data_IF_544548692021
#
_entry.id   IF_544548692021
#
_cell.length_a   1.000
_cell.length_b   1.000
_cell.length_c   1.000
_cell.angle_alpha   90.00
_cell.angle_beta   90.00
_cell.angle_gamma   90.00
#
_symmetry.space_group_name_H-M   'P 1'
#
loop_
_entity.id
_entity.type
_entity.pdbx_description
1 polymer ?
#
# COMPACT_ATOMS: atom_id res chain seq x y z
N UNK A 1 10.55 0.60 18.51
CA UNK A 1 10.05 1.88 19.05
C UNK A 1 8.67 2.52 17.74
N UNK A 2 7.53 3.23 17.76
CA UNK A 2 6.99 3.35 16.65
C UNK A 2 7.49 5.06 16.72
N UNK A 3 8.13 5.36 15.42
CA UNK A 3 8.32 6.61 14.94
C UNK A 3 7.35 7.88 15.62
N UNK A 4 8.07 9.16 16.05
CA UNK A 4 6.80 10.32 15.89
C UNK A 4 6.74 11.16 15.13
N UNK A 5 5.86 11.53 14.79
CA UNK A 5 5.48 12.72 13.58
C UNK A 5 6.82 13.44 13.34
N UNK A 6 7.43 13.85 14.26
CA UNK A 6 8.73 14.37 14.05
C UNK A 6 9.84 14.16 13.05
N UNK A 7 9.99 12.69 13.43
CA UNK A 7 10.91 11.79 12.87
C UNK A 7 10.47 11.59 11.46
N UNK A 8 9.24 11.15 11.47
CA UNK A 8 8.45 10.36 10.10
C UNK A 8 8.48 11.75 9.49
N UNK A 9 8.60 12.74 9.53
CA UNK A 9 8.61 13.82 8.48
C UNK A 9 9.77 14.24 7.95
N UNK A 10 10.98 14.28 9.00
CA UNK A 10 12.15 14.64 8.50
C UNK A 10 13.07 13.50 7.83
N UNK A 11 12.23 11.90 7.10
CA UNK A 11 12.61 11.05 6.11
C UNK A 11 12.67 11.38 4.84
N UNK A 12 13.74 11.11 4.29
CA UNK A 12 14.12 11.61 2.97
C UNK A 12 13.40 10.40 2.28
N UNK A 13 12.79 10.62 2.19
CA UNK A 13 11.30 9.18 0.92
C UNK A 13 11.83 9.29 -0.12
N UNK A 14 12.01 10.65 -0.67
CA UNK A 14 13.03 10.87 -2.06
C UNK A 14 14.15 9.88 -2.53
N UNK A 15 14.89 9.89 -1.63
CA UNK A 15 16.42 8.97 -1.84
C UNK A 15 16.36 8.36 -0.68
N UNK A 16 15.63 6.98 -0.37
CA UNK A 16 15.89 6.31 0.66
C UNK A 16 17.35 5.44 0.81
N UNK A 17 17.58 4.57 1.11
CA UNK A 17 19.27 4.41 1.85
C UNK A 17 19.15 3.41 0.71
N UNK A 18 18.18 3.25 -0.17
CA UNK A 18 18.62 1.19 -0.45
C UNK A 18 16.66 0.78 -1.02
N UNK A 19 16.73 -0.80 -1.35
CA UNK A 19 15.51 -0.98 -1.84
C UNK A 19 15.32 -2.72 -1.04
N UNK A 20 14.14 -3.05 -0.97
CA UNK A 20 14.12 -4.12 -0.15
C UNK A 20 13.02 -5.43 -1.46
N UNK A 21 13.81 -6.21 -1.72
CA UNK A 21 12.62 -7.29 -2.70
C UNK A 21 11.89 -7.97 -1.92
N UNK A 22 10.62 -7.85 -2.34
CA UNK A 22 9.13 -8.58 -1.52
C UNK A 22 8.36 -8.96 -2.38
N UNK A 23 8.02 -10.24 -2.02
CA UNK A 23 7.23 -11.05 -2.99
C UNK A 23 5.87 -10.90 -2.21
N UNK A 24 4.39 -11.17 -2.81
CA UNK A 24 3.10 -10.58 -2.04
C UNK A 24 2.67 -12.52 -1.82
N UNK A 25 3.08 -13.21 -1.12
CA UNK A 25 2.31 -14.56 -0.85
C UNK A 25 1.39 -14.98 -0.58
N UNK A 26 0.20 -13.62 0.49
CA UNK A 26 -0.89 -13.73 0.73
C UNK A 26 -1.30 -12.21 1.18
N UNK A 27 -3.13 -12.41 0.96
CA UNK A 27 -3.43 -11.12 1.32
C UNK A 27 -5.22 -11.68 2.13
N UNK A 28 -5.30 -11.16 3.01
CA UNK A 28 -6.18 -11.71 3.79
C UNK A 28 -7.29 -10.54 4.30
N UNK A 29 -8.59 -10.55 4.52
CA UNK A 29 -9.27 -8.67 5.03
C UNK A 29 -8.17 -8.16 5.71
N UNK A 30 -7.19 -8.73 7.03
CA UNK A 30 -6.73 -8.00 8.35
C UNK A 30 -5.17 -8.16 7.75
N UNK A 31 -4.62 -8.38 6.82
CA UNK A 31 -2.88 -8.91 6.44
C UNK A 31 -2.71 -9.52 5.49
N UNK A 32 -1.53 -8.63 5.01
CA UNK A 32 -1.05 -9.22 3.52
C UNK A 32 0.33 -9.73 4.32
N UNK A 33 0.71 -10.80 3.47
CA UNK A 33 2.02 -11.70 3.95
C UNK A 33 3.32 -11.46 2.75
N UNK A 34 4.38 -11.23 3.32
CA UNK A 34 5.30 -10.84 2.27
C UNK A 34 6.56 -11.28 2.40
N UNK A 35 6.89 -12.19 1.55
CA UNK A 35 8.30 -12.76 1.73
C UNK A 35 9.08 -11.93 1.20
N UNK A 36 10.54 -11.44 2.08
CA UNK A 36 11.57 -10.66 1.74
C UNK A 36 13.02 -11.62 1.31
N UNK A 37 13.26 -10.90 -0.13
CA UNK A 37 14.35 -12.07 -0.31
C UNK A 37 15.92 -11.53 -0.12
N UNK A 38 16.01 -10.14 0.03
CA UNK A 38 17.72 -9.71 0.18
C UNK A 38 17.79 -8.78 1.31
N UNK A 39 17.04 -8.67 2.44
CA UNK A 39 16.81 -8.08 3.79
C UNK A 39 16.77 -8.92 5.05
N UNK A 40 18.02 -8.29 6.08
CA UNK A 40 18.28 -8.93 7.08
C UNK A 40 17.60 -8.32 8.34
N UNK A 41 16.56 -8.84 8.93
CA UNK A 41 15.98 -7.72 9.68
C UNK A 41 17.08 -8.22 11.14
N UNK A 42 17.70 -8.93 11.28
CA UNK A 42 18.39 -9.25 12.52
C UNK A 42 19.98 -8.26 12.57
N UNK A 43 20.12 -7.41 11.45
CA UNK A 43 21.17 -6.36 11.51
C UNK A 43 20.25 -5.10 12.02
N UNK A 44 19.15 -5.37 12.34
CA UNK A 44 18.56 -3.67 12.48
C UNK A 44 18.13 -3.70 14.38
N UNK A 45 18.49 -3.06 15.72
CA UNK A 45 18.03 -2.84 16.79
C UNK A 45 16.93 -2.64 16.62
N UNK A 46 16.15 -1.56 16.18
CA UNK A 46 14.63 -1.39 15.70
C UNK A 46 13.91 -0.92 14.12
N UNK A 47 12.97 -1.65 14.41
CA UNK A 47 12.25 -1.67 13.06
C UNK A 47 10.95 -0.84 12.68
N UNK A 48 10.61 -0.26 11.66
CA UNK A 48 9.09 0.15 11.75
C UNK A 48 9.27 -0.01 10.07
N UNK A 49 7.55 -0.05 10.23
CA UNK A 49 7.08 -0.14 8.67
C UNK A 49 6.32 0.93 9.16
N UNK A 50 6.72 2.15 7.25
CA UNK A 50 6.26 3.24 6.94
C UNK A 50 5.39 3.50 5.53
N UNK A 51 4.82 4.04 5.81
CA UNK A 51 3.65 4.06 4.61
C UNK A 51 3.63 5.67 4.11
N UNK A 52 3.86 6.26 3.03
CA UNK A 52 3.99 7.46 2.83
C UNK A 52 2.91 7.89 1.49
N UNK A 53 2.25 8.79 1.43
CA UNK A 53 1.71 9.19 0.46
C UNK A 53 2.17 9.47 -0.82
N UNK A 54 1.88 9.19 -2.17
CA UNK A 54 2.67 9.48 -3.11
C UNK A 54 2.37 10.86 -3.15
N UNK A 55 1.18 11.53 -3.65
CA UNK A 55 1.36 13.04 -3.79
C UNK A 55 0.78 14.06 -2.85
N UNK A 56 1.01 13.28 -1.20
CA UNK A 56 1.16 13.93 -0.04
C UNK A 56 1.99 13.79 0.84
N UNK A 57 1.89 14.21 1.72
CA UNK A 57 2.89 14.96 2.92
C UNK A 57 2.60 13.80 3.87
N UNK A 58 1.33 12.54 4.17
CA UNK A 58 1.14 11.85 4.85
C UNK A 58 2.12 11.13 5.07
N UNK A 59 2.39 10.83 6.23
CA UNK A 59 3.00 9.23 6.04
C UNK A 59 2.70 9.06 7.82
N UNK A 60 2.83 7.44 8.15
CA UNK A 60 1.91 7.08 9.17
C UNK A 60 3.13 5.65 9.20
N UNK A 61 3.59 5.04 10.44
CA UNK A 61 3.43 3.75 10.73
C UNK A 61 2.50 2.90 10.68
N UNK A 62 2.58 1.60 10.03
CA UNK A 62 2.32 0.46 10.18
C UNK A 62 2.38 -0.58 10.73
N UNK A 63 1.32 -0.81 11.57
CA UNK A 63 1.62 -2.48 12.41
C UNK A 63 2.19 -3.66 11.74
N UNK A 64 2.77 -4.42 12.00
CA UNK A 64 3.48 -5.30 11.90
C UNK A 64 3.93 -6.46 12.24
N UNK A 65 3.96 -7.53 11.73
CA UNK A 65 5.62 -8.58 12.65
C UNK A 65 6.19 -9.24 11.46
N UNK A 66 7.36 -10.17 12.20
CA UNK A 66 8.23 -10.44 11.34
C UNK A 66 8.36 -12.30 12.08
N UNK A 67 8.06 -13.25 11.00
CA UNK A 67 8.23 -14.46 11.07
C UNK A 67 9.07 -15.10 9.84
N UNK A 68 10.61 -15.08 10.36
CA UNK A 68 11.57 -15.84 9.72
C UNK A 68 12.04 -14.94 8.46
N UNK A 69 11.71 -15.22 7.33
CA UNK A 69 11.78 -14.22 6.05
C UNK A 69 10.76 -13.41 5.73
N UNK A 70 9.40 -13.55 6.50
CA UNK A 70 8.21 -13.35 6.19
C UNK A 70 7.80 -12.10 7.17
N UNK A 71 7.26 -10.74 6.15
CA UNK A 71 7.07 -9.61 6.41
C UNK A 71 5.63 -9.83 6.60
N UNK A 72 5.00 -9.78 7.82
CA UNK A 72 3.55 -9.78 8.08
C UNK A 72 2.84 -8.37 8.38
N UNK A 73 2.12 -7.43 7.27
CA UNK A 73 1.68 -6.14 7.37
C UNK A 73 0.20 -6.78 8.18
N UNK A 74 -0.60 -5.32 8.96
CA UNK A 74 -1.63 -5.53 9.82
C UNK A 74 -2.26 -4.60 9.03
N UNK A 75 -2.87 -4.51 7.83
CA UNK A 75 -3.79 -4.13 6.84
C UNK A 75 -4.90 -3.23 7.44
N UNK A 76 -5.34 -3.78 8.90
CA UNK A 76 -6.65 -3.42 9.65
C UNK A 76 -6.68 -1.44 10.03
N UNK A 77 -5.24 -1.14 9.79
CA UNK A 77 -5.12 0.14 10.79
C UNK A 77 -5.02 0.85 9.58
N UNK A 78 -4.85 0.62 8.41
CA UNK A 78 -4.89 1.66 7.21
C UNK A 78 -6.56 2.44 6.84
N UNK A 79 -7.74 1.69 7.82
CA UNK A 79 -8.78 2.17 7.92
C UNK A 79 -8.66 3.82 8.41
N UNK A 80 -8.03 4.30 9.55
CA UNK A 80 -7.70 5.19 9.44
C UNK A 80 -7.35 6.34 8.32
N UNK A 81 -6.54 5.99 7.52
CA UNK A 81 -6.06 6.74 6.60
C UNK A 81 -6.93 6.80 5.86
N UNK A 82 -8.18 6.22 5.94
CA UNK A 82 -9.17 6.39 3.99
C UNK A 82 -9.62 7.75 4.19
N UNK A 83 -9.96 8.53 3.12
CA UNK A 83 -10.90 9.68 2.72
C UNK A 83 -11.95 9.42 2.01
N UNK A 84 -13.19 9.57 1.88
CA UNK A 84 -14.18 9.01 1.44
C UNK A 84 -14.47 9.86 -0.30
N UNK A 85 -13.97 10.93 -0.28
CA UNK A 85 -13.26 11.56 -1.32
C UNK A 85 -12.45 11.63 -2.04
N UNK A 86 -11.89 11.25 -1.60
CA UNK A 86 -10.27 11.19 -2.20
C UNK A 86 -9.35 9.56 -2.16
N UNK A 87 -9.17 9.01 -3.19
CA UNK A 87 -8.12 8.26 -3.54
C UNK A 87 -6.99 8.29 -2.64
N UNK A 88 -6.08 7.48 -2.20
CA UNK A 88 -4.80 7.43 -1.64
C UNK A 88 -4.11 6.40 -2.13
N UNK A 89 -3.05 6.71 -2.22
CA UNK A 89 -1.60 5.88 -2.90
C UNK A 89 -0.43 6.03 -1.82
N UNK A 90 -0.21 4.86 -1.36
CA UNK A 90 1.13 4.87 -0.37
C UNK A 90 2.31 3.99 -0.82
N UNK A 91 3.46 4.65 -0.50
CA UNK A 91 4.29 3.59 -0.88
C UNK A 91 4.82 3.15 0.48
N UNK A 92 5.13 1.83 0.64
CA UNK A 92 5.23 0.94 1.76
C UNK A 92 7.51 1.42 2.08
N UNK A 93 7.90 1.38 2.79
CA UNK A 93 9.11 1.63 3.71
C UNK A 93 9.45 0.64 4.66
N UNK A 94 10.65 0.14 4.87
CA UNK A 94 11.19 -0.48 6.09
C UNK A 94 12.31 1.04 6.35
N UNK A 95 11.76 1.40 7.93
CA UNK A 95 13.05 2.32 8.63
C UNK A 95 13.46 0.95 9.46
N UNK A 96 14.81 0.97 9.84
CA UNK A 96 16.05 0.47 10.26
C UNK A 96 16.77 1.30 11.48
N UNK A 97 16.61 1.09 12.21
CA UNK A 97 18.08 1.51 13.31
C UNK A 97 19.04 0.71 13.38
N UNK A 98 20.62 1.15 12.81
CA UNK A 98 21.60 0.44 13.53
C UNK A 98 22.78 1.57 13.95
N UNK A 99 23.31 1.28 14.98
CA UNK A 99 24.22 2.15 15.54
C UNK A 99 23.60 3.54 15.76
N UNK A 100 22.62 3.88 16.27
CA UNK A 100 21.94 4.97 16.58
C UNK A 100 21.57 5.49 15.20
N UNK A 101 22.15 5.12 13.73
CA UNK A 101 21.64 5.54 12.56
C UNK A 101 20.54 4.75 11.92
N UNK A 102 19.13 5.71 11.33
CA UNK A 102 17.91 5.08 11.04
C UNK A 102 18.63 5.45 9.51
N UNK A 103 17.94 4.13 9.10
CA UNK A 103 18.12 4.09 7.24
C UNK A 103 16.45 3.32 6.65
N UNK A 104 16.53 4.26 5.58
CA UNK A 104 14.89 3.97 5.23
C UNK A 104 15.59 3.06 4.00
N UNK A 105 14.09 2.12 3.57
CA UNK A 105 14.33 1.15 2.47
C UNK A 105 13.28 0.93 1.69
N UNK A 106 12.83 1.22 0.62
CA UNK A 106 11.69 0.95 -0.04
C UNK A 106 11.53 -0.27 -0.77
N UNK A 107 10.28 -0.91 -0.48
CA UNK A 107 9.84 -1.95 -0.79
C UNK A 107 9.69 -2.16 -2.02
N UNK A 108 10.47 -3.18 -3.12
CA UNK A 108 10.17 -3.50 -4.57
C UNK A 108 9.33 -5.06 -4.30
N UNK A 109 8.28 -4.89 -5.03
CA UNK A 109 7.98 -6.31 -5.44
C UNK A 109 8.54 -6.41 -7.23
N UNK A 110 9.27 -7.08 -7.66
CA UNK A 110 10.16 -7.89 -8.79
C UNK A 110 9.10 -8.97 -9.57
N UNK A 111 8.23 -9.50 -8.81
CA UNK A 111 7.92 -10.65 -9.23
C UNK A 111 6.64 -10.10 -10.16
N UNK A 112 6.20 -9.00 -10.56
CA UNK A 112 4.99 -8.47 -10.68
C UNK A 112 3.51 -8.82 -10.25
N UNK A 113 3.99 -9.88 -9.27
CA UNK A 113 2.47 -10.60 -8.55
C UNK A 113 1.19 -9.69 -8.34
N UNK A 114 1.76 -8.53 -7.48
CA UNK A 114 1.16 -7.67 -6.92
C UNK A 114 0.40 -7.05 -7.91
N UNK A 115 0.85 -6.88 -9.22
CA UNK A 115 -0.09 -6.45 -10.31
C UNK A 115 -1.33 -7.39 -10.65
N UNK A 116 -1.91 -8.46 -9.88
CA UNK A 116 -3.01 -9.22 -10.05
C UNK A 116 -3.57 -9.09 -8.95
N UNK A 117 -4.88 -8.10 -9.06
CA UNK A 117 -5.71 -8.24 -8.28
C UNK A 117 -5.28 -8.13 -6.69
N UNK A 118 -4.83 -8.35 -5.80
CA UNK A 118 -4.64 -8.27 -4.59
C UNK A 118 -5.53 -7.37 -3.66
N UNK A 119 -6.70 -7.12 -3.69
CA UNK A 119 -7.64 -6.53 -3.09
C UNK A 119 -7.76 -7.27 -1.34
N UNK A 120 -8.29 -6.46 -0.47
CA UNK A 120 -8.39 -5.90 0.49
C UNK A 120 -9.85 -5.82 1.53
N UNK A 121 -10.72 -6.18 1.70
CA UNK A 121 -12.43 -4.63 2.49
C UNK A 121 -11.24 -4.71 3.91
N UNK A 122 -12.15 -3.21 3.61
CA UNK A 122 -11.94 -2.02 4.59
C UNK A 122 -13.01 -2.37 5.39
N UNK A 123 -13.89 -1.65 5.15
CA UNK A 123 -15.26 -1.75 5.49
C UNK A 123 -16.21 -1.29 4.64
N UNK A 124 -17.24 -1.43 4.84
CA UNK A 124 -19.05 -1.15 3.95
C UNK A 124 -19.35 0.40 4.74
N UNK A 125 -19.74 0.98 3.92
CA UNK A 125 -20.94 1.92 5.21
C UNK A 125 -21.89 2.12 3.56
N UNK A 126 -23.04 2.52 4.66
CA UNK A 126 -24.24 2.55 4.37
C UNK A 126 -24.12 4.07 3.39
N UNK A 127 -24.48 4.44 2.00
CA UNK A 127 -24.79 6.06 1.70
C UNK A 127 -25.88 6.16 1.79
N UNK A 128 -26.75 7.22 2.14
CA UNK A 128 -28.11 7.75 2.33
C UNK A 128 -28.08 8.58 1.09
N UNK A 129 -28.41 8.20 -0.38
CA UNK A 129 -28.64 9.67 -1.49
C UNK A 129 -30.18 9.84 -1.39
N UNK A 130 -30.75 10.58 -0.99
CA UNK A 130 -31.92 11.48 -1.49
C UNK A 130 -33.03 10.63 -0.38
N UNK A 131 -34.14 11.41 0.31
CA UNK A 131 -35.26 10.59 0.92
C UNK A 131 -35.84 9.58 0.16
N UNK A 132 -35.87 9.87 -0.77
CA UNK A 132 -36.32 8.57 -1.86
C UNK A 132 -35.36 7.08 -2.76
N UNK A 133 -34.08 7.76 -2.45
CA UNK A 133 -33.20 6.81 -2.62
C UNK A 133 -32.80 5.44 -2.24
N UNK A 134 -33.12 4.28 -2.59
CA UNK A 134 -32.50 2.92 -2.44
C UNK A 134 -31.44 3.17 -1.90
N UNK A 135 -30.84 2.87 -0.26
CA UNK A 135 -29.86 2.84 0.28
C UNK A 135 -28.83 1.92 -0.81
N UNK A 136 -27.50 1.91 -1.03
CA UNK A 136 -26.25 1.81 -1.66
C UNK A 136 -25.51 1.48 -0.91
N UNK A 137 -25.25 0.03 -0.33
CA UNK A 137 -23.72 -0.03 0.26
C UNK A 137 -22.82 0.56 -0.16
N UNK A 138 -21.58 1.33 -0.15
CA UNK A 138 -20.41 1.27 -0.97
C UNK A 138 -19.49 0.59 0.00
N UNK A 139 -18.46 -0.43 -0.90
CA UNK A 139 -17.73 -1.48 0.06
C UNK A 139 -16.17 0.01 -0.64
N UNK A 140 -15.49 0.08 0.37
CA UNK A 140 -14.27 0.60 0.79
C UNK A 140 -12.97 -0.35 0.75
N UNK A 141 -12.24 -0.82 -0.19
CA UNK A 141 -10.92 -1.57 -0.32
C UNK A 141 -10.07 -0.78 -0.41
N UNK A 142 -8.71 -1.63 0.04
CA UNK A 142 -7.31 -1.54 -0.32
C UNK A 142 -6.99 -2.33 -1.88
N UNK A 143 -5.68 -1.86 -2.25
CA UNK A 143 -5.40 -2.82 -3.19
C UNK A 143 -3.96 -2.57 -3.31
N UNK A 144 -3.32 -3.91 -2.93
CA UNK A 144 -1.78 -4.14 -2.75
C UNK A 144 -1.44 -4.36 -4.32
N UNK A 145 -0.61 -3.23 -4.82
CA UNK A 145 0.01 -3.32 -6.40
C UNK A 145 1.29 -2.51 -6.68
N UNK A 146 2.45 -2.84 -7.50
CA UNK A 146 3.20 -2.73 -7.89
C UNK A 146 3.00 -1.03 -8.85
N UNK A 147 3.73 -0.61 -8.75
CA UNK A 147 3.90 1.06 -9.52
C UNK A 147 4.86 0.60 -11.08
N UNK A 148 4.87 1.61 -11.76
CA UNK A 148 6.01 1.10 -13.25
C UNK A 148 7.58 1.18 -12.73
N UNK A 149 8.05 0.97 -11.69
CA UNK A 149 8.98 1.22 -10.93
C UNK A 149 9.34 -0.07 -10.07
N UNK A 150 8.27 -0.98 -9.81
CA UNK A 150 7.96 -1.91 -9.27
C UNK A 150 8.18 -1.71 -7.77
N UNK A 151 7.80 -0.75 -7.74
CA UNK A 151 7.65 -0.07 -6.02
C UNK A 151 6.34 -0.45 -5.11
N UNK A 152 5.84 -1.09 -4.38
CA UNK A 152 5.16 -2.01 -3.74
C UNK A 152 4.53 -0.71 -3.13
N UNK A 153 3.01 -0.88 -3.59
CA UNK A 153 2.24 0.60 -3.10
C UNK A 153 0.83 -0.33 -2.77
N UNK A 154 0.16 0.71 -1.86
CA UNK A 154 -1.17 0.51 -1.36
C UNK A 154 -2.34 1.12 -1.88
N UNK A 155 -2.64 0.87 -2.35
CA UNK A 155 -4.16 1.98 -3.29
C UNK A 155 -5.54 2.25 -2.41
N UNK A 156 -5.95 2.99 -1.43
CA UNK A 156 -7.19 2.91 -0.82
C UNK A 156 -8.30 3.94 -1.53
N UNK A 157 -9.42 3.36 -2.12
CA UNK A 157 -10.95 3.22 -2.83
C UNK A 157 -11.45 2.82 -2.75
N UNK A 158 -12.79 3.69 -2.91
CA UNK A 158 -14.17 2.67 -2.89
C UNK A 158 -13.58 1.46 -4.20
N UNK A 159 -14.77 0.66 -3.82
CA UNK A 159 -14.98 -0.67 -5.11
C UNK A 159 -15.48 0.26 -6.46
N UNK A 160 -16.33 1.03 -6.18
CA UNK A 160 -16.46 1.21 -6.87
C UNK A 160 -16.04 2.44 -8.23
N UNK A 161 -15.01 3.08 -7.61
CA UNK A 161 -13.82 3.83 -8.26
C UNK A 161 -13.12 3.06 -8.76
N UNK A 162 -12.60 2.34 -7.77
CA UNK A 162 -11.90 1.36 -8.69
C UNK A 162 -11.97 0.43 -10.02
N UNK A 163 -12.99 -0.20 -9.87
CA UNK A 163 -13.53 -0.54 -11.45
C UNK A 163 -13.44 0.32 -12.35
N UNK A 164 -14.47 1.65 -12.54
CA UNK A 164 -14.22 2.35 -13.38
C UNK A 164 -13.26 2.94 -13.65
N UNK A 165 -12.00 3.01 -12.85
CA UNK A 165 -10.45 3.09 -13.44
C UNK A 165 -10.20 1.86 -14.30
N UNK A 166 -10.33 0.97 -13.87
CA UNK A 166 -9.66 -0.27 -14.32
C UNK A 166 -10.58 -0.83 -16.08
N UNK A 167 -11.88 0.15 -15.93
CA UNK A 167 -12.29 0.13 -17.33
C UNK A 167 -12.32 0.86 -18.29
N UNK A 168 -11.77 1.95 -17.49
CA UNK A 168 -10.96 3.26 -18.40
C UNK A 168 -9.65 2.82 -18.89
N UNK A 169 -8.80 2.28 -18.09
CA UNK A 169 -7.54 1.76 -18.66
C UNK A 169 -7.41 0.70 -19.45
N UNK A 170 -8.00 -0.24 -18.99
CA UNK A 170 -8.36 -1.34 -20.73
C UNK A 170 -9.04 -1.00 -21.81
N UNK A 171 -10.04 0.27 -21.74
CA UNK A 171 -10.49 0.78 -22.56
C UNK A 171 -9.42 1.58 -23.75
N UNK A 172 -8.37 1.79 -22.83
CA UNK A 172 -7.86 3.05 -23.54
C UNK A 172 -6.32 2.10 -23.70
N UNK A 173 -6.45 0.95 -23.50
CA UNK A 173 -4.80 -0.15 -24.08
C UNK A 173 -5.32 -0.60 -25.65
N UNK A 174 -6.96 -0.80 -25.16
CA UNK A 174 -7.55 -1.44 -26.46
C UNK A 174 -7.57 -0.19 -27.55
N UNK A 175 -7.67 0.74 -27.50
CA UNK A 175 -7.58 2.17 -28.08
C UNK A 175 -5.97 2.28 -28.82
N UNK A 176 -5.19 2.29 -28.11
CA UNK A 176 -3.89 2.36 -28.16
C UNK A 176 -3.21 0.93 -29.33
N UNK A 177 -3.33 -0.45 -29.13
CA UNK A 177 -3.21 -1.50 -29.97
C UNK A 177 -3.43 -1.76 -31.48
N UNK A 178 -4.07 -0.28 -31.63
CA UNK A 178 -4.52 -0.20 -32.70
C UNK A 178 -5.33 -1.05 -33.72
N UNK A 179 -6.59 -1.51 -33.02
CA UNK A 179 -7.50 -2.52 -33.71
C UNK A 179 -8.36 -1.79 -34.33
N UNK A 180 -7.85 -1.77 -35.86
CA UNK A 180 -8.89 -1.26 -36.85
C UNK A 180 -10.06 -2.55 -36.93
N UNK A 181 -11.28 -2.01 -36.32
CA UNK A 181 -12.10 -2.89 -36.81
C UNK A 181 -12.68 -2.72 -38.42
#
# INVERSE_FOLDING_TARGET
MIPDNQTLSSLNYKNPNGTVSVEVSSISADKAILTVKDFSFGNYEDLSIIIKETEFSESAPLDFSISDTSLILNLSSLRSHFEFRRSKEFRIYILGVHDQKAELFLLKDKSQKAASWNNFHLFTEEIYFDEDSAIRPTEYIGVLSADSKDNLCIHLCSRNKYLAQTHYCSLRSLKMNGGKL
#
